data_IF_124172116799
#
_entry.id   IF_124172116799
#
_cell.length_a   1.000
_cell.length_b   1.000
_cell.length_c   1.000
_cell.angle_alpha   90.00
_cell.angle_beta   90.00
_cell.angle_gamma   90.00
#
_symmetry.space_group_name_H-M   'P 1'
#
loop_
_entity.id
_entity.type
_entity.pdbx_description
1 polymer ?
#
# COMPACT_ATOMS: atom_id res chain seq x y z
N UNK A 1 3.82 -5.18 20.71
CA UNK A 1 3.47 -4.66 19.40
C UNK A 1 3.49 -5.12 18.84
N UNK A 2 2.81 -6.64 18.73
CA UNK A 2 2.10 -7.50 17.92
C UNK A 2 1.61 -6.73 16.60
N UNK A 3 0.52 -6.04 16.68
CA UNK A 3 -0.05 -5.99 15.51
C UNK A 3 0.28 -5.55 14.69
N UNK A 4 1.68 -4.25 14.71
CA UNK A 4 2.34 -4.21 13.47
C UNK A 4 3.11 -5.43 13.02
N UNK A 5 3.80 -6.38 13.26
CA UNK A 5 4.12 -7.70 12.70
C UNK A 5 2.81 -8.15 11.73
N UNK A 6 1.69 -8.14 12.47
CA UNK A 6 0.63 -8.68 11.55
C UNK A 6 0.33 -7.98 10.01
N UNK A 7 0.42 -6.37 10.45
CA UNK A 7 0.63 -5.39 9.73
C UNK A 7 1.64 -6.08 8.38
N UNK A 8 2.34 -6.30 8.85
CA UNK A 8 4.07 -6.32 8.23
C UNK A 8 3.50 -7.85 7.32
N UNK A 9 3.19 -8.27 7.65
CA UNK A 9 2.91 -10.12 6.96
C UNK A 9 1.68 -9.69 6.06
N UNK A 10 1.00 -8.86 6.80
CA UNK A 10 -0.68 -8.38 5.49
C UNK A 10 0.17 -7.88 4.39
N UNK A 11 0.79 -7.02 4.68
CA UNK A 11 1.35 -6.05 3.37
C UNK A 11 2.50 -6.97 2.49
N UNK A 12 3.24 -7.98 2.62
CA UNK A 12 3.85 -8.96 2.48
C UNK A 12 3.31 -9.80 1.32
N UNK A 13 2.34 -10.29 1.78
CA UNK A 13 1.36 -11.14 1.34
C UNK A 13 0.27 -10.51 0.09
N UNK A 14 0.02 -9.15 0.19
CA UNK A 14 -0.97 -7.97 -0.39
C UNK A 14 0.29 -7.97 -1.55
N UNK A 15 1.98 -7.66 -1.55
CA UNK A 15 2.31 -7.66 -2.39
C UNK A 15 2.71 -8.44 -3.13
N UNK A 16 3.10 -9.83 -3.05
CA UNK A 16 3.14 -10.87 -3.15
C UNK A 16 1.97 -11.85 -4.28
N UNK A 17 1.10 -11.13 -3.90
CA UNK A 17 -0.01 -11.82 -4.56
C UNK A 17 -0.02 -10.62 -5.68
N UNK A 18 -0.14 -9.23 -5.59
CA UNK A 18 -0.92 -8.17 -6.20
C UNK A 18 0.03 -7.78 -7.36
N UNK A 19 1.17 -8.05 -6.68
CA UNK A 19 2.80 -7.17 -7.25
C UNK A 19 2.57 -5.88 -6.95
N UNK A 20 1.82 -4.99 -6.49
CA UNK A 20 1.41 -3.95 -5.89
C UNK A 20 2.21 -3.60 -4.49
N UNK A 21 2.94 -2.52 -4.42
CA UNK A 21 3.96 -1.88 -3.19
C UNK A 21 2.35 -0.83 -2.04
N UNK A 22 3.25 -1.31 -0.96
CA UNK A 22 1.89 -1.23 -0.10
C UNK A 22 2.37 0.43 0.28
N UNK A 23 1.24 1.95 0.77
CA UNK A 23 1.75 2.95 0.57
C UNK A 23 2.08 3.22 2.17
N UNK A 24 2.42 4.08 2.74
CA UNK A 24 2.82 4.23 4.04
C UNK A 24 1.54 4.06 5.13
N UNK A 25 1.81 3.19 6.34
CA UNK A 25 0.63 2.94 6.86
C UNK A 25 -0.47 2.16 6.37
N UNK A 26 -0.74 1.23 5.21
CA UNK A 26 -1.00 0.66 4.58
C UNK A 26 -1.92 -0.49 5.84
N UNK A 27 -3.21 -0.56 5.05
CA UNK A 27 -3.53 -1.97 6.21
C UNK A 27 -4.24 -2.17 4.93
N UNK A 28 -5.23 -3.90 5.64
CA UNK A 28 -5.78 -4.94 4.67
C UNK A 28 -7.23 -4.36 3.97
N UNK A 29 -7.29 -4.07 2.62
CA UNK A 29 -8.26 -3.55 2.39
C UNK A 29 -8.39 -2.38 1.76
N UNK A 30 -7.17 -1.92 2.05
CA UNK A 30 -6.73 -0.32 1.64
C UNK A 30 -6.03 -0.71 0.15
N UNK A 31 -6.00 0.40 -1.01
CA UNK A 31 -5.25 0.47 -2.19
C UNK A 31 -4.10 0.35 -2.24
N UNK A 32 -3.51 -0.64 -2.81
CA UNK A 32 -2.05 -0.57 -3.14
C UNK A 32 -1.40 0.69 -4.04
N UNK A 33 -0.27 0.86 -4.89
CA UNK A 33 0.48 1.35 -5.34
C UNK A 33 1.32 1.28 -6.76
N UNK A 34 1.14 0.86 -8.04
CA UNK A 34 1.92 0.73 -8.73
C UNK A 34 3.22 1.18 -8.39
N UNK A 35 4.39 0.38 -8.21
CA UNK A 35 5.98 0.39 -8.10
C UNK A 35 6.52 1.25 -10.00
N UNK A 36 6.25 2.37 -10.20
CA UNK A 36 6.03 2.99 -11.26
C UNK A 36 6.05 4.73 -10.95
N UNK A 37 6.96 5.46 -11.92
CA UNK A 37 6.55 7.28 -11.59
C UNK A 37 4.91 7.44 -11.84
N UNK A 38 4.61 6.99 -12.80
CA UNK A 38 2.81 7.29 -13.08
C UNK A 38 2.12 6.49 -12.17
N UNK A 39 2.56 5.12 -11.75
CA UNK A 39 1.96 5.07 -10.49
C UNK A 39 1.58 5.90 -9.54
N UNK A 40 2.64 6.17 -8.89
CA UNK A 40 3.17 7.19 -7.83
C UNK A 40 2.20 8.25 -7.69
N UNK A 41 2.22 9.34 -8.75
CA UNK A 41 1.76 10.37 -9.06
C UNK A 41 0.61 9.66 -9.31
N UNK A 42 -0.51 8.86 -9.70
CA UNK A 42 -1.75 8.67 -10.01
C UNK A 42 -1.96 8.30 -8.38
N UNK A 43 -1.77 7.15 -7.49
CA UNK A 43 -1.82 7.14 -6.30
C UNK A 43 -2.07 8.53 -5.70
N UNK A 44 -1.06 9.72 -5.30
CA UNK A 44 -1.17 10.57 -4.85
C UNK A 44 -2.30 11.03 -5.41
N UNK A 45 -2.30 12.15 -6.41
CA UNK A 45 -3.72 12.85 -7.17
C UNK A 45 -4.86 12.23 -6.73
N UNK A 46 -5.30 10.76 -6.62
CA UNK A 46 -6.38 10.18 -6.42
C UNK A 46 -7.10 10.37 -4.72
N UNK A 47 -5.47 10.15 -3.82
CA UNK A 47 -5.80 10.39 -2.22
C UNK A 47 -5.37 11.57 -1.56
N UNK A 48 -5.10 12.44 -2.63
CA UNK A 48 -4.45 14.17 -2.12
C UNK A 48 -5.89 14.32 -0.79
N UNK A 49 -6.35 14.15 -0.75
CA UNK A 49 -7.60 14.86 0.73
C UNK A 49 -6.96 13.99 1.62
N UNK A 50 -6.31 12.67 1.56
CA UNK A 50 -6.32 11.81 2.61
C UNK A 50 -4.57 12.03 2.87
N UNK A 51 -3.59 12.61 2.63
CA UNK A 51 -2.36 12.92 2.86
C UNK A 51 -2.23 14.15 3.70
#
# INVERSE_FOLDING_TARGET
NIDEMLRMVDALQFFETHGEVCPAGWKEGEKGMDATPEGVAKYLAENADKL
#
